data_IF_272924242549
#
_entry.id   IF_272924242549
#
_cell.length_a   1.000
_cell.length_b   1.000
_cell.length_c   1.000
_cell.angle_alpha   90.00
_cell.angle_beta   90.00
_cell.angle_gamma   90.00
#
_symmetry.space_group_name_H-M   'P 1'
#
loop_
_entity.id
_entity.type
_entity.pdbx_description
1 polymer ?
#
# COMPACT_ATOMS: atom_id res chain seq x y z
N UNK A 1 0.65 27.49 15.61
CA UNK A 1 0.26 26.18 15.63
C UNK A 1 0.91 25.25 14.96
N UNK A 2 0.81 24.10 15.72
CA UNK A 2 1.63 22.46 15.35
C UNK A 2 1.83 22.72 13.64
N UNK A 3 0.71 23.19 12.63
CA UNK A 3 0.67 22.85 11.40
C UNK A 3 2.09 22.92 10.71
N UNK A 4 3.30 24.17 11.13
CA UNK A 4 4.15 24.69 10.81
C UNK A 4 5.34 23.30 11.09
N UNK A 5 5.24 22.78 12.63
CA UNK A 5 5.99 21.87 13.18
C UNK A 5 6.14 20.50 12.30
N UNK A 6 4.87 20.37 11.92
CA UNK A 6 3.92 19.09 11.02
C UNK A 6 4.84 18.93 9.64
N UNK A 7 4.75 20.01 8.81
CA UNK A 7 5.09 20.19 7.54
C UNK A 7 6.47 20.00 7.71
N UNK A 8 6.86 21.03 8.87
CA UNK A 8 8.94 20.65 8.13
C UNK A 8 9.21 18.54 8.75
N UNK A 9 8.56 18.24 9.80
CA UNK A 9 8.55 16.97 10.22
C UNK A 9 8.51 15.87 8.85
N UNK A 10 7.66 16.52 7.92
CA UNK A 10 7.08 15.62 7.43
C UNK A 10 8.03 15.57 5.99
N UNK A 11 8.90 16.67 5.79
CA UNK A 11 9.54 17.55 4.80
C UNK A 11 10.84 16.92 5.04
N UNK A 12 11.44 16.92 6.13
CA UNK A 12 12.86 16.09 6.65
C UNK A 12 12.93 14.72 6.23
N UNK A 13 11.72 14.01 6.62
CA UNK A 13 11.23 12.51 6.59
C UNK A 13 11.09 12.23 5.15
N UNK A 14 10.66 12.66 4.26
CA UNK A 14 9.92 12.78 3.02
C UNK A 14 11.11 12.89 2.39
N UNK A 15 12.63 13.52 2.56
CA UNK A 15 13.77 13.85 2.34
C UNK A 15 14.53 12.89 2.28
N UNK A 16 14.86 12.37 3.74
CA UNK A 16 16.01 10.71 4.17
C UNK A 16 15.33 9.66 3.64
N UNK A 17 13.55 9.73 3.50
CA UNK A 17 13.26 8.45 3.06
C UNK A 17 12.63 8.06 1.65
N UNK A 18 12.36 8.99 0.46
CA UNK A 18 12.09 9.28 -0.51
C UNK A 18 12.44 7.84 -1.57
N UNK A 19 13.65 7.31 -1.46
CA UNK A 19 14.13 5.95 -1.61
C UNK A 19 13.40 5.09 -1.61
N UNK A 20 13.12 4.96 -0.50
CA UNK A 20 12.31 4.05 1.12
C UNK A 20 10.66 3.91 0.36
N UNK A 21 10.26 4.92 0.43
CA UNK A 21 8.66 5.45 -0.32
C UNK A 21 8.68 4.82 -1.64
N UNK A 22 9.45 5.27 -2.47
CA UNK A 22 9.21 4.86 -3.92
C UNK A 22 9.63 3.47 -4.03
N UNK A 23 10.25 2.81 -3.54
CA UNK A 23 10.24 1.21 -3.48
C UNK A 23 8.99 0.92 -2.96
N UNK A 24 8.09 1.56 -1.97
CA UNK A 24 6.67 0.92 -1.53
C UNK A 24 5.61 1.38 -2.62
N UNK A 25 6.08 2.63 -3.17
CA UNK A 25 4.86 2.56 -4.44
C UNK A 25 5.01 1.63 -5.47
N UNK A 26 5.88 0.98 -5.81
CA UNK A 26 6.50 -0.22 -7.00
C UNK A 26 6.25 -1.15 -6.51
N UNK A 27 6.10 -1.88 -5.07
CA UNK A 27 5.79 -2.85 -4.54
C UNK A 27 3.92 -3.17 -4.54
N UNK A 28 3.71 -1.59 -4.09
CA UNK A 28 2.22 -2.13 -3.89
C UNK A 28 1.78 -2.19 -5.03
N UNK A 29 2.29 -0.94 -6.52
CA UNK A 29 1.38 -1.25 -8.12
C UNK A 29 1.76 -2.69 -8.37
N UNK A 30 3.11 -3.02 -8.34
CA UNK A 30 3.54 -4.41 -8.74
C UNK A 30 2.45 -5.54 -7.88
N UNK A 31 2.05 -5.73 -6.45
CA UNK A 31 1.01 -6.31 -6.27
C UNK A 31 -0.41 -6.30 -6.51
N UNK A 32 -1.14 -5.06 -7.18
CA UNK A 32 -2.36 -4.70 -7.55
C UNK A 32 -2.42 -6.06 -8.84
N UNK A 33 -1.06 -5.32 -9.72
CA UNK A 33 -0.93 -5.33 -11.23
C UNK A 33 -0.98 -7.33 -10.85
N UNK A 34 0.09 -7.55 -10.48
CA UNK A 34 0.50 -9.50 -10.26
C UNK A 34 -1.06 -10.17 -10.00
N UNK A 35 -1.92 -9.41 -8.90
CA UNK A 35 -3.03 -9.75 -8.64
C UNK A 35 -4.14 -10.24 -9.21
N UNK A 36 -4.12 -9.17 -10.15
CA UNK A 36 -5.26 -8.77 -11.26
C UNK A 36 -4.89 -9.60 -12.88
N UNK A 37 -3.31 -9.71 -13.03
CA UNK A 37 -3.09 -10.50 -13.58
C UNK A 37 -3.17 -12.28 -13.40
N UNK A 38 -3.13 -12.09 -12.10
CA UNK A 38 -3.26 -14.03 -11.71
C UNK A 38 -4.69 -14.26 -11.69
N UNK A 39 -5.53 -13.16 -11.82
CA UNK A 39 -6.88 -13.62 -11.38
C UNK A 39 -7.27 -13.87 -13.20
N UNK A 40 -6.93 -12.89 -13.76
CA UNK A 40 -7.27 -13.01 -15.52
C UNK A 40 -7.19 -14.53 -15.42
N UNK A 41 -5.67 -14.40 -15.63
CA UNK A 41 -5.27 -15.83 -16.17
C UNK A 41 -6.35 -17.42 -15.23
N UNK A 42 -6.45 -17.09 -14.40
CA UNK A 42 -7.10 -17.59 -13.79
C UNK A 42 -8.65 -18.24 -14.04
N UNK A 43 -9.59 -17.03 -14.47
CA UNK A 43 -10.54 -17.16 -15.16
C UNK A 43 -10.57 -17.01 -16.37
N UNK A 44 -10.04 -16.54 -17.38
CA UNK A 44 -9.68 -16.96 -18.89
C UNK A 44 -9.87 -18.11 -19.18
N UNK A 45 -8.69 -18.52 -18.45
CA UNK A 45 -8.19 -20.15 -19.23
C UNK A 45 -9.20 -21.19 -18.73
N UNK A 46 -10.40 -20.72 -17.87
CA UNK A 46 -11.79 -21.63 -17.58
C UNK A 46 -12.75 -21.32 -18.35
N UNK A 47 -13.08 -20.11 -18.99
CA UNK A 47 -13.95 -19.83 -20.11
C UNK A 47 -14.39 -20.56 -21.54
N UNK A 48 -15.25 -20.85 -21.70
CA UNK A 48 -16.02 -21.71 -23.63
C UNK A 48 -15.62 -20.83 -24.38
N UNK A 49 -14.59 -19.62 -24.17
CA UNK A 49 -13.86 -19.39 -25.13
C UNK A 49 -12.27 -18.78 -25.21
N UNK A 50 -11.77 -19.74 -24.59
CA UNK A 50 -10.46 -19.90 -24.36
C UNK A 50 -9.36 -20.37 -25.42
N UNK A 51 -8.71 -19.47 -26.14
CA UNK A 51 -7.86 -19.36 -27.49
C UNK A 51 -7.02 -20.31 -27.41
N UNK A 52 -6.65 -21.14 -26.26
CA UNK A 52 -5.44 -21.90 -25.71
C UNK A 52 -6.41 -23.26 -25.57
N UNK A 53 -5.60 -24.31 -26.08
CA UNK A 53 -6.46 -25.59 -26.56
C UNK A 53 -5.81 -26.48 -25.15
N UNK A 54 -4.59 -25.99 -24.41
CA UNK A 54 -3.84 -26.76 -23.16
C UNK A 54 -4.12 -25.82 -21.94
N UNK A 55 -5.39 -24.68 -22.03
CA UNK A 55 -5.11 -23.82 -20.63
C UNK A 55 -5.03 -24.57 -19.29
N UNK A 56 -5.47 -25.46 -18.94
CA UNK A 56 -5.12 -26.08 -18.26
C UNK A 56 -3.68 -26.23 -17.23
N UNK A 57 -2.58 -26.57 -18.41
CA UNK A 57 -1.36 -26.14 -17.79
C UNK A 57 -0.61 -24.89 -17.32
N UNK A 58 -1.61 -23.96 -17.71
CA UNK A 58 -1.11 -22.43 -17.54
C UNK A 58 -1.52 -22.24 -16.15
N UNK A 59 -2.71 -22.58 -15.73
CA UNK A 59 -3.55 -22.58 -14.45
C UNK A 59 -2.46 -22.11 -13.00
N UNK A 60 -1.24 -23.01 -12.95
CA UNK A 60 -0.10 -22.11 -11.84
C UNK A 60 0.54 -21.17 -12.18
N UNK A 61 0.13 -20.24 -13.50
CA UNK A 61 1.04 -19.25 -13.73
C UNK A 61 -0.30 -17.81 -12.76
N UNK A 62 -1.57 -18.16 -12.80
CA UNK A 62 -2.73 -17.77 -12.27
C UNK A 62 -2.26 -17.51 -10.74
N UNK A 63 -1.99 -18.66 -10.26
CA UNK A 63 -1.84 -19.09 -8.75
C UNK A 63 -0.37 -18.15 -8.64
N UNK A 64 0.55 -18.33 -9.40
CA UNK A 64 1.98 -17.21 -8.87
C UNK A 64 1.50 -16.08 -8.85
N UNK A 65 0.84 -15.57 -9.48
CA UNK A 65 0.41 -13.98 -9.51
C UNK A 65 0.24 -13.46 -8.45
N UNK A 66 -1.18 -14.54 -8.47
CA UNK A 66 -1.80 -13.95 -6.64
C UNK A 66 -1.30 -14.06 -5.62
N UNK A 67 0.19 -14.94 -5.40
CA UNK A 67 0.87 -15.48 -4.79
C UNK A 67 1.41 -14.51 -4.45
N UNK A 68 2.63 -13.90 -5.74
CA UNK A 68 3.63 -12.53 -5.44
C UNK A 68 2.59 -11.83 -5.30
N UNK A 69 1.31 -11.15 -5.62
CA UNK A 69 0.73 -10.12 -5.34
C UNK A 69 0.77 -9.47 -3.80
N UNK A 70 -0.26 -10.98 -3.41
CA UNK A 70 -0.55 -10.61 -1.95
C UNK A 70 1.01 -11.03 -1.10
N UNK A 71 2.22 -11.53 -1.05
CA UNK A 71 3.02 -11.70 -0.67
C UNK A 71 4.10 -10.00 -0.85
N UNK A 72 3.84 -9.27 -1.98
CA UNK A 72 4.29 -7.58 -1.94
C UNK A 72 3.36 -6.75 -1.47
N UNK A 73 2.19 -7.01 -1.39
CA UNK A 73 1.36 -6.45 -0.58
C UNK A 73 1.78 -6.13 0.97
N UNK A 74 1.66 -7.54 1.33
CA UNK A 74 2.11 -7.74 2.94
C UNK A 74 3.63 -6.72 3.29
N UNK A 75 4.74 -7.18 2.50
CA UNK A 75 5.55 -6.89 2.23
C UNK A 75 5.78 -5.08 2.37
N UNK A 76 5.31 -4.47 1.61
CA UNK A 76 4.85 -3.44 1.78
C UNK A 76 4.02 -2.43 2.61
N UNK A 77 3.07 -2.91 3.36
CA UNK A 77 2.46 -2.51 4.36
C UNK A 77 3.83 -2.88 5.83
N UNK A 78 4.56 -4.05 5.87
CA UNK A 78 5.87 -4.15 6.61
C UNK A 78 6.30 -2.94 6.94
N UNK A 79 7.10 -2.48 5.72
CA UNK A 79 8.16 -1.68 5.16
C UNK A 79 7.33 -0.38 6.09
N UNK A 80 5.93 -0.28 4.86
CA UNK A 80 5.83 1.15 5.92
C UNK A 80 5.50 1.05 7.35
N UNK A 81 4.78 0.05 8.40
CA UNK A 81 4.67 0.04 9.31
C UNK A 81 6.40 0.47 10.47
N UNK A 82 7.40 -0.32 9.57
CA UNK A 82 8.92 -0.60 10.48
C UNK A 82 9.02 0.85 10.46
N UNK A 83 9.29 2.03 9.17
CA UNK A 83 9.61 3.19 8.92
C UNK A 83 8.80 3.91 9.80
N UNK A 84 7.66 4.08 10.14
CA UNK A 84 6.71 4.77 10.83
C UNK A 84 6.62 4.56 12.48
N UNK A 85 7.35 3.18 12.91
CA UNK A 85 8.42 2.71 14.35
C UNK A 85 9.18 3.42 14.62
N UNK A 86 10.15 3.64 13.53
CA UNK A 86 11.60 3.91 13.89
C UNK A 86 11.50 5.27 13.86
N UNK A 87 10.82 5.94 13.09
CA UNK A 87 10.91 7.59 13.08
C UNK A 87 10.11 8.14 13.99
N UNK A 88 9.10 7.64 14.55
CA UNK A 88 8.54 7.29 16.32
C UNK A 88 9.50 7.40 17.25
N UNK A 89 10.46 6.58 17.15
CA UNK A 89 11.35 5.96 18.18
C UNK A 89 12.28 7.18 18.40
N UNK A 90 12.61 7.69 16.81
CA UNK A 90 13.60 8.78 16.85
C UNK A 90 12.66 10.34 17.51
N UNK A 91 11.55 10.27 16.51
CA UNK A 91 11.11 11.95 17.40
C UNK A 91 10.56 11.84 19.15
N UNK A 92 10.78 10.95 19.66
CA UNK A 92 10.07 10.91 21.19
C UNK A 92 10.76 11.77 22.18
N UNK A 93 11.90 12.36 21.84
CA UNK A 93 12.66 13.45 22.31
C UNK A 93 11.91 14.68 22.32
N UNK A 94 11.81 15.05 20.78
CA UNK A 94 10.88 16.01 20.31
C UNK A 94 9.42 16.30 21.22
N UNK A 95 9.05 15.03 21.12
CA UNK A 95 7.24 15.07 21.89
C UNK A 95 7.75 15.21 23.51
N UNK A 96 8.74 14.59 23.52
CA UNK A 96 8.62 14.70 25.18
C UNK A 96 9.24 16.42 25.65
N UNK A 97 9.85 16.81 24.85
CA UNK A 97 10.12 18.54 24.99
C UNK A 97 8.96 19.23 24.61
N UNK A 98 7.94 19.02 23.46
CA UNK A 98 6.92 19.06 23.67
C UNK A 98 5.79 19.26 24.58
N UNK A 99 5.56 18.19 25.21
CA UNK A 99 5.27 17.85 26.61
C UNK A 99 5.54 18.81 27.46
N UNK A 100 6.37 19.06 27.99
CA UNK A 100 7.60 20.18 29.02
C UNK A 100 6.73 21.63 28.76
N UNK A 101 7.14 21.83 27.29
CA UNK A 101 6.09 22.95 26.91
C UNK A 101 4.84 23.25 27.22
N UNK A 102 3.68 22.58 27.43
CA UNK A 102 2.47 22.64 27.85
C UNK A 102 1.75 21.80 27.06
N UNK A 103 2.19 20.81 25.71
CA UNK A 103 1.81 20.60 24.43
C UNK A 103 0.36 19.94 24.97
N UNK A 104 -0.90 20.22 24.57
CA UNK A 104 -2.08 19.18 25.56
C UNK A 104 -1.91 18.05 24.35
N UNK A 105 -2.22 16.94 25.38
CA UNK A 105 -1.87 15.10 24.43
C UNK A 105 -3.08 14.94 24.00
N UNK A 106 -4.29 15.74 23.17
CA UNK A 106 -4.42 16.05 22.18
C UNK A 106 -4.11 16.24 21.02
N UNK A 107 -3.64 17.60 21.21
CA UNK A 107 -2.95 18.39 20.03
C UNK A 107 -1.55 17.52 19.20
N UNK A 108 -0.58 16.35 20.57
CA UNK A 108 0.18 15.62 20.43
C UNK A 108 -0.09 14.51 19.03
N UNK A 109 -1.39 13.69 20.28
CA UNK A 109 -2.00 12.74 18.93
C UNK A 109 -2.47 13.04 18.11
N UNK A 110 -3.19 14.12 17.57
CA UNK A 110 -3.64 14.17 16.57
C UNK A 110 -2.75 14.79 15.82
N UNK A 111 -1.53 15.41 15.85
CA UNK A 111 -0.34 15.76 14.66
C UNK A 111 0.43 14.61 14.51
N UNK A 112 0.46 13.36 15.58
CA UNK A 112 1.28 11.65 15.56
C UNK A 112 0.34 10.97 14.04
N UNK A 113 -1.13 11.09 14.40
CA UNK A 113 -2.18 10.22 13.49
C UNK A 113 -2.22 11.12 11.84
N UNK A 114 -2.01 12.52 11.82
CA UNK A 114 -1.70 13.04 11.02
C UNK A 114 -0.28 12.48 10.40
N UNK A 115 0.65 12.61 10.32
CA UNK A 115 1.76 11.93 10.16
C UNK A 115 2.10 10.65 9.39
N UNK A 116 1.37 9.32 10.18
CA UNK A 116 1.47 8.36 9.70
C UNK A 116 0.18 8.30 8.49
N UNK A 117 -0.32 8.94 8.90
CA UNK A 117 -1.58 8.54 7.58
C UNK A 117 -1.27 9.41 6.33
N UNK A 118 -0.58 10.35 6.58
CA UNK A 118 0.37 10.88 5.58
C UNK A 118 1.31 9.93 4.56
N UNK A 119 2.02 9.54 5.10
CA UNK A 119 2.93 8.08 5.44
C UNK A 119 2.75 7.21 4.52
N UNK A 120 1.33 6.73 4.60
CA UNK A 120 0.51 5.54 4.09
C UNK A 120 -0.07 6.32 2.93
N UNK A 121 -0.53 7.12 2.55
CA UNK A 121 -1.31 7.83 1.55
C UNK A 121 -0.31 7.75 0.95
N UNK A 122 0.79 9.11 1.00
CA UNK A 122 1.64 9.38 -0.41
C UNK A 122 2.12 8.17 -1.39
N UNK A 123 2.88 6.54 -0.75
CA UNK A 123 2.44 5.46 -1.62
C UNK A 123 1.50 5.16 -2.14
N UNK A 124 0.32 5.02 -1.75
CA UNK A 124 -0.56 4.64 -1.43
C UNK A 124 -0.87 5.17 -3.04
N UNK A 125 -1.15 7.00 -2.73
CA UNK A 125 -0.97 7.71 -4.30
C UNK A 125 -0.44 7.41 -5.72
N UNK A 126 1.12 7.25 -5.20
CA UNK A 126 2.00 7.32 -6.37
C UNK A 126 1.93 5.85 -6.64
N UNK A 127 1.15 4.96 -6.08
CA UNK A 127 0.71 3.40 -6.61
C UNK A 127 -0.31 3.28 -7.65
N UNK A 128 -1.55 4.07 -6.90
CA UNK A 128 -2.35 4.17 -7.89
C UNK A 128 -2.50 5.19 -9.29
N UNK A 129 -1.45 5.96 -9.57
CA UNK A 129 -0.71 6.56 -10.89
C UNK A 129 -0.01 5.68 -11.47
N UNK A 130 0.58 4.64 -11.32
CA UNK A 130 1.75 3.41 -11.87
C UNK A 130 0.14 2.60 -12.02
N UNK A 131 0.03 2.58 -11.40
CA UNK A 131 -1.75 0.89 -11.52
C UNK A 131 -2.66 1.84 -12.70
N UNK A 132 -2.50 2.96 -12.85
CA UNK A 132 -3.52 3.52 -14.15
C UNK A 132 -2.72 2.83 -15.50
N UNK A 133 -1.62 2.63 -15.70
CA UNK A 133 -0.90 2.07 -16.79
C UNK A 133 -0.52 0.50 -16.68
N UNK A 134 -0.12 0.20 -15.36
CA UNK A 134 -0.37 -1.37 -15.44
C UNK A 134 -1.59 -2.19 -15.40
N UNK A 135 -2.69 -1.34 -15.11
CA UNK A 135 -4.50 -1.65 -15.33
C UNK A 135 -4.95 -1.60 -16.49
N UNK A 136 -3.92 -0.97 -17.55
CA UNK A 136 -4.45 -1.17 -19.03
C UNK A 136 -4.13 -2.06 -19.71
N UNK A 137 -2.62 -2.20 -19.49
CA UNK A 137 -1.85 -3.92 -19.59
C UNK A 137 -2.61 -4.73 -19.61
N UNK A 138 -2.73 -5.32 -18.21
CA UNK A 138 -3.33 -6.11 -17.56
C UNK A 138 -5.23 -6.31 -18.23
N UNK A 139 -5.80 -5.45 -18.25
CA UNK A 139 -7.04 -5.17 -19.24
C UNK A 139 -6.98 -5.51 -20.43
N UNK A 140 -5.93 -4.94 -21.41
CA UNK A 140 -6.08 -5.81 -22.31
C UNK A 140 -5.58 -7.38 -22.70
N UNK A 141 -4.37 -7.51 -21.68
CA UNK A 141 -4.68 -9.32 -21.64
C UNK A 141 -5.62 -10.01 -21.32
N UNK A 142 -6.66 -9.61 -20.19
CA UNK A 142 -7.86 -10.11 -19.69
C UNK A 142 -8.65 -10.20 -21.16
N UNK A 143 -8.88 -9.32 -22.31
CA UNK A 143 -9.92 -9.25 -23.29
C UNK A 143 -8.80 -10.01 -24.03
N UNK A 144 -8.35 -10.26 -24.16
CA UNK A 144 -7.02 -11.96 -24.86
C UNK A 144 -7.58 -12.63 -24.23
N UNK A 145 -7.71 -13.04 -23.39
CA UNK A 145 -8.35 -14.24 -22.68
C UNK A 145 -9.55 -14.35 -22.18
N UNK A 146 -10.61 -13.36 -22.58
CA UNK A 146 -11.99 -13.69 -22.66
C UNK A 146 -12.72 -13.56 -21.34
N UNK A 147 -11.61 -12.57 -20.49
CA UNK A 147 -12.00 -12.37 -18.83
C UNK A 147 -13.19 -11.53 -18.87
N UNK A 148 -14.95 -11.95 -19.24
CA UNK A 148 -16.11 -10.89 -18.76
C UNK A 148 -15.70 -10.13 -17.55
N UNK A 149 -15.77 -11.10 -16.48
CA UNK A 149 -15.73 -10.11 -14.88
C UNK A 149 -14.07 -9.11 -14.93
N UNK A 150 -13.21 -8.83 -15.49
CA UNK A 150 -12.12 -8.16 -15.31
C UNK A 150 -12.46 -6.86 -14.00
N UNK A 151 -13.59 -6.14 -14.75
CA UNK A 151 -13.47 -4.78 -13.46
C UNK A 151 -14.09 -5.14 -12.12
N UNK A 152 -14.68 -6.45 -12.01
CA UNK A 152 -15.39 -7.07 -10.56
C UNK A 152 -13.62 -7.33 -9.79
N UNK A 153 -12.92 -8.04 -10.73
CA UNK A 153 -11.91 -8.52 -10.01
C UNK A 153 -11.02 -7.25 -9.81
N UNK A 154 -11.06 -6.15 -10.79
CA UNK A 154 -9.36 -4.97 -10.28
C UNK A 154 -10.32 -4.51 -9.02
N UNK A 155 -12.15 -4.01 -8.94
CA UNK A 155 -12.55 -3.16 -7.87
C UNK A 155 -12.27 -4.36 -6.35
N UNK A 156 -12.06 -5.72 -6.50
CA UNK A 156 -11.85 -6.52 -5.67
C UNK A 156 -10.72 -6.32 -4.87
N UNK A 157 -9.81 -6.76 -5.64
CA UNK A 157 -8.08 -5.98 -5.39
C UNK A 157 -7.96 -5.31 -5.41
N UNK A 158 -8.28 -4.12 -5.38
CA UNK A 158 -8.24 -2.40 -4.73
C UNK A 158 -8.97 -2.57 -3.67
N UNK A 159 -10.10 -3.11 -3.17
CA UNK A 159 -10.53 -3.46 -1.96
C UNK A 159 -10.16 -4.05 -0.81
N UNK A 160 -9.75 -5.04 -1.59
CA UNK A 160 -8.35 -5.89 -0.33
C UNK A 160 -7.16 -5.36 -0.59
N UNK A 161 -6.68 -4.23 -1.19
CA UNK A 161 -5.06 -3.50 -1.05
C UNK A 161 -5.57 -2.37 -0.10
N UNK A 162 -6.84 -2.19 0.33
CA UNK A 162 -7.08 -0.97 1.04
C UNK A 162 -7.54 -1.43 2.43
N UNK A 163 -8.06 -2.32 2.62
CA UNK A 163 -8.07 -3.06 3.97
C UNK A 163 -7.22 -3.70 4.51
N UNK A 164 -6.03 -4.44 3.56
CA UNK A 164 -4.82 -4.39 4.65
C UNK A 164 -4.11 -3.27 4.58
N UNK A 165 -3.95 -2.21 3.94
CA UNK A 165 -3.69 -1.07 4.49
C UNK A 165 -3.97 -0.23 5.22
N UNK A 166 -5.11 -0.39 5.44
CA UNK A 166 -5.72 0.44 6.60
C UNK A 166 -5.37 -0.19 7.83
N UNK A 167 -5.48 -1.56 8.02
CA UNK A 167 -5.56 -2.46 9.30
C UNK A 167 -3.75 -2.14 9.67
N UNK A 168 -3.08 -2.39 8.65
CA UNK A 168 -1.42 -1.71 9.20
C UNK A 168 -1.56 -0.21 9.55
N UNK A 169 -2.23 0.68 8.94
CA UNK A 169 -1.74 1.82 9.18
C UNK A 169 -3.01 1.89 11.08
N UNK A 170 -3.76 1.44 10.82
CA UNK A 170 -4.36 1.31 12.53
C UNK A 170 -3.43 0.99 13.73
N UNK A 171 -2.79 -0.29 13.17
CA UNK A 171 -1.74 -0.97 14.16
C UNK A 171 -0.67 -0.18 14.13
N UNK A 172 -0.11 0.45 13.18
CA UNK A 172 1.34 1.48 13.00
C UNK A 172 0.80 2.74 14.24
N UNK A 173 -0.46 3.33 13.60
CA UNK A 173 -0.78 4.24 15.14
C UNK A 173 -1.06 4.06 16.73
N UNK A 174 -1.76 3.19 16.98
CA UNK A 174 -1.54 2.29 17.85
C UNK A 174 -0.25 1.94 18.54
N UNK A 175 0.77 1.97 17.67
CA UNK A 175 1.69 1.23 18.68
C UNK A 175 2.23 2.52 18.35
N UNK A 176 2.80 3.73 17.76
CA UNK A 176 3.64 4.78 17.83
C UNK A 176 2.51 5.85 18.78
N UNK A 177 1.44 5.58 18.97
CA UNK A 177 0.83 6.40 20.26
C UNK A 177 1.21 5.85 21.37
N UNK A 178 1.38 4.58 21.92
CA UNK A 178 2.18 3.54 22.71
C UNK A 178 3.44 4.17 22.81
N UNK A 179 3.98 4.26 21.75
CA UNK A 179 5.60 4.92 22.25
C UNK A 179 6.00 5.87 22.68
N UNK A 180 5.37 7.44 22.26
CA UNK A 180 5.14 8.65 22.53
C UNK A 180 4.55 9.34 23.48
N UNK A 181 3.30 8.92 24.02
CA UNK A 181 2.26 9.43 24.63
C UNK A 181 2.18 8.23 26.17
#
# INVERSE_FOLDING_TARGET
GLRAFTVRQVEARVSSTAAALSCVCVLIAAAVCMTCAGFAFSVGMRGPGALIENASSLAPIGFVGIFYGAAFLVTAAAILALQQLSGAADARQAFETLRELGCEHAMARASLRAQVRLCFAAPLAGALIHDVFGLVLVAFLALVLGSASFALVVAGVLGFTVAIMGAYYLITCRACERLLL
#
